data_IF_871286348724
#
_entry.id   IF_871286348724
#
_cell.length_a   1.000
_cell.length_b   1.000
_cell.length_c   1.000
_cell.angle_alpha   90.00
_cell.angle_beta   90.00
_cell.angle_gamma   90.00
#
_symmetry.space_group_name_H-M   'P 1'
#
loop_
_entity.id
_entity.type
_entity.pdbx_description
1 polymer ?
#
# COMPACT_ATOMS: atom_id res chain seq x y z
N UNK A 1 -20.26 54.62 15.58
CA UNK A 1 -21.14 54.08 14.76
C UNK A 1 -21.25 53.60 13.42
N UNK A 2 -21.49 52.23 13.78
CA UNK A 2 -21.89 51.20 14.85
C UNK A 2 -21.21 49.74 14.49
N UNK A 3 -20.99 49.44 15.23
CA UNK A 3 -20.58 48.28 15.26
C UNK A 3 -21.89 47.07 15.11
N UNK A 4 -21.66 46.25 14.53
CA UNK A 4 -22.48 44.87 14.71
C UNK A 4 -21.72 43.93 15.37
N UNK A 5 -22.71 44.32 16.15
CA UNK A 5 -22.18 42.53 17.54
C UNK A 5 -22.76 41.28 17.50
N UNK A 6 -22.47 40.71 16.99
CA UNK A 6 -23.49 39.33 17.37
C UNK A 6 -22.80 38.42 18.38
N UNK A 7 -22.47 38.21 19.45
CA UNK A 7 -22.25 37.47 20.36
C UNK A 7 -23.53 36.99 21.66
N UNK A 8 -23.34 35.88 22.01
CA UNK A 8 -22.99 34.70 21.54
C UNK A 8 -24.33 33.70 22.43
N UNK A 9 -24.13 32.33 21.06
CA UNK A 9 -24.71 31.36 22.24
C UNK A 9 -24.34 29.96 21.53
N UNK A 10 -23.82 29.29 22.85
CA UNK A 10 -23.37 28.03 22.59
C UNK A 10 -22.26 27.38 21.80
N UNK A 11 -21.27 27.35 22.60
CA UNK A 11 -20.30 26.01 22.37
C UNK A 11 -21.05 24.95 22.43
N UNK A 12 -22.04 24.08 21.74
CA UNK A 12 -21.85 22.91 22.14
C UNK A 12 -20.99 21.95 22.10
N UNK A 13 -20.01 21.94 23.07
CA UNK A 13 -19.37 21.12 23.61
C UNK A 13 -19.95 19.65 23.55
N UNK A 14 -19.71 19.09 22.60
CA UNK A 14 -20.10 17.81 22.15
C UNK A 14 -18.88 16.23 21.95
N UNK A 15 -17.89 17.05 22.46
CA UNK A 15 -16.80 16.19 23.37
C UNK A 15 -17.30 15.80 24.49
N UNK A 16 -18.21 14.47 25.13
CA UNK A 16 -17.43 13.72 24.86
C UNK A 16 -18.33 12.26 25.23
N UNK A 17 -18.87 11.06 24.10
CA UNK A 17 -18.96 10.34 24.74
C UNK A 17 -17.70 9.29 24.93
N UNK A 18 -17.25 9.09 26.34
CA UNK A 18 -16.20 8.39 26.83
C UNK A 18 -15.82 7.44 26.17
N UNK A 19 -15.33 7.25 24.92
CA UNK A 19 -15.08 5.89 24.08
C UNK A 19 -13.59 5.52 24.96
N UNK A 20 -13.68 5.06 25.83
CA UNK A 20 -12.60 4.64 27.18
C UNK A 20 -11.60 3.65 26.07
N UNK A 21 -10.69 4.30 25.29
CA UNK A 21 -9.18 4.01 24.57
C UNK A 21 -8.64 3.26 25.05
N UNK A 22 -9.24 1.69 25.59
CA UNK A 22 -7.70 1.06 25.87
C UNK A 22 -6.61 0.79 25.12
N UNK A 23 -5.51 1.44 25.70
CA UNK A 23 -4.00 1.92 24.93
C UNK A 23 -3.58 1.19 23.79
N UNK A 24 -4.24 1.05 22.77
CA UNK A 24 -4.21 -0.37 21.61
C UNK A 24 -4.65 0.21 20.31
N UNK A 25 -5.86 1.15 20.00
CA UNK A 25 -6.03 0.79 18.44
C UNK A 25 -6.49 2.38 18.12
N UNK A 26 -5.18 2.85 17.57
CA UNK A 26 -5.71 4.19 16.55
C UNK A 26 -6.09 3.61 15.51
N UNK A 27 -7.45 3.45 15.18
CA UNK A 27 -7.71 3.49 13.59
C UNK A 27 -7.45 4.86 13.51
N UNK A 28 -6.47 4.44 11.82
CA UNK A 28 -6.49 5.66 10.81
C UNK A 28 -7.73 5.35 9.71
N UNK A 29 -9.08 5.77 10.07
CA UNK A 29 -9.63 5.95 9.25
C UNK A 29 -9.82 6.64 8.48
N UNK A 30 -8.96 6.54 6.56
CA UNK A 30 -9.05 7.09 5.45
C UNK A 30 -10.28 7.27 4.49
N UNK A 31 -10.85 7.90 3.98
CA UNK A 31 -12.03 8.29 3.26
C UNK A 31 -11.45 8.17 1.87
N UNK A 32 -11.07 6.94 1.26
CA UNK A 32 -11.01 6.60 -0.12
C UNK A 32 -11.98 7.76 -1.30
N UNK A 33 -13.50 7.70 -0.50
CA UNK A 33 -14.59 8.10 -1.79
C UNK A 33 -14.06 9.79 -2.15
N UNK A 34 -13.42 10.56 -1.23
CA UNK A 34 -12.95 12.09 -1.45
C UNK A 34 -12.17 11.70 -2.33
N UNK A 35 -11.44 10.66 -2.98
CA UNK A 35 -10.14 10.72 -3.73
C UNK A 35 -10.81 10.19 -5.28
N UNK A 36 -11.51 9.85 -5.11
CA UNK A 36 -12.28 9.23 -6.58
C UNK A 36 -12.46 9.99 -7.65
N UNK A 37 -12.98 11.47 -6.88
CA UNK A 37 -13.36 12.66 -7.71
C UNK A 37 -11.96 13.35 -8.38
N UNK A 38 -10.80 13.12 -7.55
CA UNK A 38 -9.24 13.53 -7.71
C UNK A 38 -8.65 12.18 -9.19
N UNK A 39 -9.39 11.31 -9.33
CA UNK A 39 -8.83 10.16 -10.25
C UNK A 39 -9.36 10.85 -11.72
N UNK A 40 -9.37 11.59 -11.97
CA UNK A 40 -9.25 12.57 -13.21
C UNK A 40 -7.87 11.91 -14.03
N UNK A 41 -7.78 10.54 -14.62
CA UNK A 41 -7.12 9.92 -15.23
C UNK A 41 -5.37 10.68 -15.29
N UNK A 42 -4.56 10.13 -13.87
CA UNK A 42 -3.89 10.05 -14.00
C UNK A 42 -2.84 9.88 -15.86
N UNK A 43 -2.26 10.16 -15.94
CA UNK A 43 -1.47 9.52 -17.77
C UNK A 43 -0.41 9.13 -17.09
N UNK A 44 -0.58 7.67 -17.00
CA UNK A 44 0.43 7.17 -16.97
C UNK A 44 1.42 7.05 -18.09
N UNK A 45 2.66 7.48 -18.46
CA UNK A 45 3.54 7.06 -19.51
C UNK A 45 3.99 5.67 -19.42
N UNK A 46 3.33 5.35 -20.28
CA UNK A 46 3.48 3.49 -20.21
C UNK A 46 4.62 3.35 -21.59
N UNK A 47 5.32 4.69 -21.65
CA UNK A 47 6.39 4.74 -22.74
C UNK A 47 7.99 4.75 -21.56
N UNK A 48 8.71 4.07 -22.46
CA UNK A 48 10.12 4.31 -21.95
C UNK A 48 10.82 5.57 -21.95
N UNK A 49 11.34 6.39 -21.35
CA UNK A 49 12.65 8.11 -21.49
C UNK A 49 13.79 7.64 -22.01
N UNK A 50 13.96 8.35 -22.17
CA UNK A 50 15.58 8.19 -23.17
C UNK A 50 16.47 8.08 -22.09
N UNK A 51 16.51 8.76 -20.91
CA UNK A 51 17.17 8.19 -19.61
C UNK A 51 16.81 6.80 -19.20
N UNK A 52 15.53 6.03 -19.43
CA UNK A 52 15.20 4.68 -19.15
C UNK A 52 16.29 3.78 -20.14
N UNK A 53 16.12 3.87 -21.27
CA UNK A 53 16.90 3.74 -22.31
C UNK A 53 18.50 3.48 -22.43
N UNK A 54 19.01 4.58 -21.58
CA UNK A 54 19.94 4.11 -21.18
C UNK A 54 20.66 3.88 -20.40
N UNK A 55 19.67 3.49 -18.98
CA UNK A 55 19.75 3.17 -17.89
C UNK A 55 19.85 1.39 -18.12
N UNK A 56 19.09 1.22 -18.74
CA UNK A 56 18.73 -0.35 -19.76
C UNK A 56 20.16 -0.72 -20.37
N UNK A 57 20.62 -0.15 -21.17
CA UNK A 57 21.70 -0.09 -22.30
C UNK A 57 23.11 -0.55 -21.43
N UNK A 58 23.17 0.53 -20.03
CA UNK A 58 24.23 0.49 -19.66
C UNK A 58 24.12 -0.44 -18.62
N UNK A 59 23.20 -1.24 -18.21
CA UNK A 59 23.08 -2.32 -17.15
C UNK A 59 23.52 -3.35 -17.96
N UNK A 60 22.66 -3.69 -19.10
CA UNK A 60 23.49 -4.47 -19.97
C UNK A 60 25.06 -4.97 -20.40
N UNK A 61 25.64 -3.81 -20.67
CA UNK A 61 26.96 -3.92 -21.10
C UNK A 61 27.85 -4.16 -19.61
N UNK A 62 26.93 -4.19 -18.08
CA UNK A 62 27.95 -4.24 -17.00
C UNK A 62 27.92 -5.82 -17.15
N UNK A 63 28.90 -6.83 -16.49
CA UNK A 63 28.73 -8.16 -16.55
C UNK A 63 27.52 -8.50 -14.61
N UNK A 64 27.34 -9.59 -15.48
CA UNK A 64 26.03 -10.15 -14.62
C UNK A 64 26.90 -10.77 -13.46
N UNK A 65 26.67 -10.02 -12.17
CA UNK A 65 27.84 -10.63 -10.97
C UNK A 65 26.58 -12.19 -10.67
N UNK A 66 27.21 -12.79 -9.70
CA UNK A 66 26.51 -13.86 -9.36
C UNK A 66 25.93 -13.42 -7.87
N UNK A 67 25.18 -14.45 -7.31
CA UNK A 67 24.11 -13.94 -6.44
C UNK A 67 24.93 -14.05 -4.69
N UNK A 68 26.03 -15.31 -4.77
CA UNK A 68 27.01 -14.44 -3.50
C UNK A 68 27.84 -13.79 -3.88
N UNK A 69 28.12 -13.06 -5.08
CA UNK A 69 28.66 -11.42 -5.19
C UNK A 69 27.44 -9.79 -4.32
N UNK A 70 26.43 -10.04 -4.46
CA UNK A 70 25.56 -9.16 -4.43
C UNK A 70 25.07 -9.71 -3.21
N UNK A 71 24.71 -10.87 -2.95
CA UNK A 71 23.91 -11.02 -1.64
C UNK A 71 25.19 -11.21 -0.33
N UNK A 72 24.90 -10.48 1.13
CA UNK A 72 25.82 -10.54 1.94
C UNK A 72 25.56 -12.54 2.26
N UNK A 73 26.58 -13.06 2.91
CA UNK A 73 26.70 -13.99 3.10
C UNK A 73 25.65 -14.71 4.32
N UNK A 74 25.73 -13.84 4.94
CA UNK A 74 24.19 -14.21 5.87
C UNK A 74 22.94 -14.74 5.35
N UNK A 75 22.55 -14.95 4.14
CA UNK A 75 21.57 -14.63 3.63
C UNK A 75 21.47 -15.92 2.09
N UNK A 76 23.26 -16.56 2.32
CA UNK A 76 23.53 -17.17 1.17
C UNK A 76 22.56 -18.66 1.36
N UNK A 77 22.49 -19.03 2.66
CA UNK A 77 21.51 -20.14 3.44
C UNK A 77 20.25 -20.07 2.79
N UNK A 78 19.19 -18.96 2.11
CA UNK A 78 18.20 -19.27 1.82
C UNK A 78 18.15 -19.08 0.33
N UNK A 79 19.51 -19.42 -0.34
CA UNK A 79 19.60 -19.01 -1.93
C UNK A 79 18.60 -20.28 -2.41
N UNK A 80 18.47 -21.46 -2.28
CA UNK A 80 17.73 -22.62 -2.36
C UNK A 80 16.49 -22.34 -2.27
N UNK A 81 15.73 -22.08 -0.60
CA UNK A 81 14.54 -22.10 0.05
C UNK A 81 13.89 -21.01 -0.05
N UNK A 82 14.65 -19.91 -0.50
CA UNK A 82 13.29 -18.71 -0.67
C UNK A 82 13.51 -17.88 -2.00
N UNK A 83 14.83 -18.01 -2.36
CA UNK A 83 15.31 -17.69 -4.00
C UNK A 83 15.24 -18.83 -4.67
N UNK A 84 15.19 -19.79 -4.74
CA UNK A 84 14.70 -20.71 -5.31
C UNK A 84 14.00 -20.85 -6.59
N UNK A 85 14.23 -20.85 -8.06
CA UNK A 85 12.53 -20.70 -8.36
C UNK A 85 11.85 -22.11 -8.27
N UNK A 86 12.00 -22.95 -8.06
CA UNK A 86 10.93 -24.16 -7.48
C UNK A 86 10.24 -23.35 -6.13
N UNK A 87 10.81 -22.99 -4.97
CA UNK A 87 9.98 -22.08 -4.17
C UNK A 87 9.13 -21.54 -4.66
N UNK A 88 9.63 -20.33 -5.15
CA UNK A 88 8.67 -18.57 -5.57
C UNK A 88 7.65 -19.53 -6.20
N UNK A 89 7.63 -20.08 -6.85
CA UNK A 89 6.15 -20.92 -7.82
C UNK A 89 4.79 -21.74 -6.85
N UNK A 90 5.95 -21.81 -5.63
CA UNK A 90 5.12 -22.72 -4.29
C UNK A 90 4.79 -21.49 -3.45
N UNK A 91 2.91 -21.50 -3.01
CA UNK A 91 2.62 -20.49 -1.76
C UNK A 91 3.23 -21.57 -0.75
N UNK A 92 3.35 -20.69 0.37
CA UNK A 92 3.18 -21.35 1.63
C UNK A 92 2.07 -21.97 2.25
N UNK A 93 2.14 -22.76 3.19
CA UNK A 93 0.84 -23.44 3.85
C UNK A 93 0.03 -22.40 4.56
N UNK A 94 -1.08 -22.57 4.59
CA UNK A 94 -2.07 -21.64 4.79
C UNK A 94 -1.71 -21.97 6.71
N UNK A 95 -2.01 -21.10 7.37
CA UNK A 95 -1.61 -20.52 8.40
C UNK A 95 -3.29 -20.42 9.30
N UNK A 96 -2.90 -20.54 10.80
CA UNK A 96 -4.11 -20.42 11.50
C UNK A 96 -4.84 -18.51 11.37
N UNK A 97 -3.92 -17.71 11.01
CA UNK A 97 -4.00 -16.58 10.87
C UNK A 97 -4.12 -15.91 9.78
N UNK A 98 -4.20 -16.93 8.59
CA UNK A 98 -4.68 -16.81 6.89
C UNK A 98 -5.83 -16.08 7.05
N UNK A 99 -6.33 -15.17 7.27
CA UNK A 99 -7.88 -15.00 7.26
C UNK A 99 -8.39 -15.14 5.62
N UNK A 100 -9.78 -15.93 5.80
CA UNK A 100 -10.70 -16.17 4.61
C UNK A 100 -11.88 -14.95 4.28
N UNK A 101 -11.84 -14.93 3.30
CA UNK A 101 -12.38 -13.66 2.62
C UNK A 101 -14.17 -14.34 2.21
N UNK A 102 -14.91 -14.41 3.06
CA UNK A 102 -15.80 -14.61 2.79
C UNK A 102 -17.44 -13.88 2.11
N UNK A 103 -17.22 -14.43 0.99
CA UNK A 103 -18.32 -13.37 -0.28
C UNK A 103 -19.49 -13.77 0.34
N UNK A 104 -20.42 -13.05 0.35
CA UNK A 104 -21.97 -13.30 0.36
C UNK A 104 -22.27 -13.87 -1.11
N UNK A 105 -23.37 -14.77 -1.13
CA UNK A 105 -24.12 -15.23 -2.30
C UNK A 105 -24.15 -13.88 -3.13
N UNK A 106 -23.97 -13.83 -4.73
CA UNK A 106 -23.92 -12.45 -5.21
C UNK A 106 -23.53 -11.37 -5.02
N UNK A 107 -22.73 -11.62 -4.14
CA UNK A 107 -21.66 -10.12 -4.26
C UNK A 107 -20.68 -10.04 -5.85
N UNK A 108 -20.89 -8.86 -5.82
CA UNK A 108 -20.06 -8.68 -7.20
C UNK A 108 -18.50 -7.99 -7.05
N UNK A 109 -18.14 -8.23 -7.46
CA UNK A 109 -16.57 -7.77 -7.52
C UNK A 109 -16.68 -6.55 -8.01
N UNK A 110 -16.03 -5.18 -7.57
CA UNK A 110 -15.59 -4.35 -8.07
C UNK A 110 -14.76 -4.28 -9.40
N UNK A 111 -14.97 -4.28 -10.35
CA UNK A 111 -14.49 -3.89 -11.67
C UNK A 111 -13.66 -2.71 -11.28
N UNK A 112 -12.68 -2.74 -11.30
CA UNK A 112 -11.19 -1.54 -11.33
C UNK A 112 -10.92 -1.14 -12.54
N UNK A 113 -12.10 -0.38 -13.47
CA UNK A 113 -11.92 0.00 -14.50
C UNK A 113 -11.82 1.89 -14.41
#
# INVERSE_FOLDING_TARGET
>A
MSGCGLEPEETEELWTSEVNYDLGEKLLFIDFNKEAELRQSTHIRAGQTTASKLAESHAQAKPKKSFEEIVPEEYHKFKETVFGKESFDELPPRRPWDHAIELVPGAKLQDCK
#
